data_IF_963762991391
#
_entry.id   IF_963762991391
#
_cell.length_a   1.000
_cell.length_b   1.000
_cell.length_c   1.000
_cell.angle_alpha   90.00
_cell.angle_beta   90.00
_cell.angle_gamma   90.00
#
_symmetry.space_group_name_H-M   'P 1'
#
loop_
_entity.id
_entity.type
_entity.pdbx_description
1 polymer ?
#
# COMPACT_ATOMS: atom_id res chain seq x y z
N UNK A 1 -26.78 19.74 -38.76
CA UNK A 1 -27.96 19.96 -38.50
C UNK A 1 -28.87 19.05 -37.31
N UNK A 2 -29.23 19.57 -36.42
CA UNK A 2 -30.12 19.01 -35.05
C UNK A 2 -31.45 18.67 -35.16
N UNK A 3 -31.52 17.47 -35.94
CA UNK A 3 -33.01 17.07 -36.06
C UNK A 3 -33.36 17.06 -34.77
N UNK A 4 -34.66 17.57 -34.46
CA UNK A 4 -35.30 18.10 -33.43
C UNK A 4 -35.90 16.38 -33.08
N UNK A 5 -35.19 15.86 -31.70
CA UNK A 5 -36.20 14.20 -31.91
C UNK A 5 -37.92 14.45 -31.19
N UNK A 6 -38.44 14.20 -32.17
CA UNK A 6 -39.80 13.70 -32.28
C UNK A 6 -40.49 13.54 -30.44
N UNK A 7 -41.62 14.45 -30.09
CA UNK A 7 -42.18 14.10 -29.35
C UNK A 7 -42.88 12.75 -28.33
N UNK A 8 -43.22 11.96 -29.65
CA UNK A 8 -43.60 10.81 -29.63
C UNK A 8 -42.35 9.94 -29.83
N UNK A 9 -41.19 9.71 -30.12
CA UNK A 9 -40.23 9.00 -30.63
C UNK A 9 -39.58 8.20 -28.43
N UNK A 10 -40.56 7.15 -28.01
CA UNK A 10 -40.05 6.94 -26.89
C UNK A 10 -39.21 5.90 -26.95
N UNK A 11 -38.39 5.54 -28.07
CA UNK A 11 -37.01 4.68 -28.33
C UNK A 11 -35.84 5.54 -27.71
N UNK A 12 -35.90 6.95 -28.50
CA UNK A 12 -35.13 7.75 -28.26
C UNK A 12 -34.98 8.15 -26.76
N UNK A 13 -35.85 8.61 -26.34
CA UNK A 13 -36.06 8.94 -24.82
C UNK A 13 -35.58 7.53 -24.23
N UNK A 14 -35.63 6.55 -23.92
CA UNK A 14 -35.38 5.44 -22.97
C UNK A 14 -33.27 5.37 -23.40
N UNK A 15 -33.37 5.51 -24.73
CA UNK A 15 -31.72 5.41 -25.25
C UNK A 15 -31.13 6.84 -24.49
N UNK A 16 -31.84 7.75 -23.98
CA UNK A 16 -31.11 8.41 -23.66
C UNK A 16 -30.92 9.15 -21.93
N UNK A 17 -32.14 8.30 -21.14
CA UNK A 17 -32.24 7.67 -20.40
C UNK A 17 -31.43 6.76 -19.80
N UNK A 18 -30.72 5.40 -20.52
CA UNK A 18 -29.89 4.35 -19.99
C UNK A 18 -28.91 5.25 -20.43
N UNK A 19 -28.15 5.62 -21.34
CA UNK A 19 -27.36 6.48 -21.44
C UNK A 19 -26.89 7.69 -20.49
N UNK A 20 -27.69 8.13 -19.39
CA UNK A 20 -27.69 9.28 -18.50
C UNK A 20 -27.59 8.49 -17.30
N UNK A 21 -28.15 6.95 -17.35
CA UNK A 21 -28.06 6.14 -15.79
C UNK A 21 -26.10 5.51 -16.13
N UNK A 22 -25.84 5.34 -17.31
CA UNK A 22 -24.73 4.54 -17.60
C UNK A 22 -23.22 5.24 -17.16
N UNK A 23 -24.15 6.95 -16.92
CA UNK A 23 -22.72 7.71 -17.42
C UNK A 23 -22.68 8.11 -15.75
N UNK A 24 -23.74 8.27 -14.91
CA UNK A 24 -24.13 8.51 -13.44
C UNK A 24 -23.03 7.58 -12.72
N UNK A 25 -23.65 5.93 -13.20
CA UNK A 25 -22.70 5.11 -12.45
C UNK A 25 -21.60 4.84 -12.87
N UNK A 26 -20.94 5.35 -14.20
CA UNK A 26 -19.62 5.38 -13.91
C UNK A 26 -18.67 6.42 -14.00
N UNK A 27 -19.39 7.56 -13.47
CA UNK A 27 -18.60 8.51 -12.10
C UNK A 27 -18.77 8.41 -10.70
N UNK A 28 -20.03 7.38 -10.60
CA UNK A 28 -20.10 7.00 -8.99
C UNK A 28 -18.57 5.99 -8.59
N UNK A 29 -18.60 4.60 -9.33
CA UNK A 29 -17.92 4.74 -9.47
C UNK A 29 -16.06 4.71 -9.36
N UNK A 30 -15.77 5.76 -10.55
CA UNK A 30 -14.62 6.68 -10.57
C UNK A 30 -14.43 7.31 -9.32
N UNK A 31 -15.44 7.62 -8.83
CA UNK A 31 -15.49 8.27 -7.34
C UNK A 31 -14.97 7.37 -6.16
N UNK A 32 -15.37 6.76 -5.85
CA UNK A 32 -15.29 5.38 -5.02
C UNK A 32 -13.73 5.35 -5.22
N UNK A 33 -12.95 4.83 -6.82
CA UNK A 33 -12.19 4.40 -6.67
C UNK A 33 -10.91 5.85 -6.68
N UNK A 34 -11.20 7.20 -6.66
CA UNK A 34 -10.75 8.15 -6.52
C UNK A 34 -10.17 8.16 -5.08
N UNK A 35 -11.67 8.16 -4.15
CA UNK A 35 -11.10 8.05 -2.57
C UNK A 35 -10.34 6.77 -2.02
N UNK A 36 -10.62 5.54 -2.96
CA UNK A 36 -9.78 4.40 -2.32
C UNK A 36 -8.25 4.70 -1.68
N UNK A 37 -7.79 5.22 -3.67
CA UNK A 37 -6.49 5.48 -3.68
C UNK A 37 -5.92 6.46 -3.03
N UNK A 38 -6.66 7.55 -2.33
CA UNK A 38 -6.17 8.66 -1.63
C UNK A 38 -6.26 8.12 -0.71
N UNK A 39 -6.99 7.11 0.15
CA UNK A 39 -6.67 6.51 1.81
C UNK A 39 -5.73 5.68 1.72
N UNK A 40 -5.21 4.73 0.41
CA UNK A 40 -4.22 4.07 0.55
C UNK A 40 -2.69 4.31 0.33
N UNK A 41 -2.49 5.84 -0.17
CA UNK A 41 -1.70 6.69 -0.25
C UNK A 41 -1.27 7.16 0.99
N UNK A 42 -2.23 7.92 2.15
CA UNK A 42 -1.82 8.43 3.22
C UNK A 42 -1.93 7.11 4.21
N UNK A 43 -2.47 5.72 3.75
CA UNK A 43 -1.74 4.77 4.68
C UNK A 43 0.05 4.14 4.97
N UNK A 44 -0.05 4.18 3.20
CA UNK A 44 1.36 4.35 2.95
C UNK A 44 2.92 4.93 3.56
N UNK A 45 2.51 6.14 3.84
CA UNK A 45 3.41 7.00 4.27
C UNK A 45 3.55 7.46 6.01
N UNK A 46 2.40 6.73 6.61
CA UNK A 46 2.63 6.88 7.83
C UNK A 46 3.00 5.71 8.90
N UNK A 47 3.37 4.17 8.44
CA UNK A 47 3.37 3.43 8.51
C UNK A 47 4.93 2.55 8.69
N UNK A 48 5.25 2.50 10.38
CA UNK A 48 6.36 1.80 10.77
C UNK A 48 6.49 0.75 10.49
N UNK A 49 6.98 -0.15 10.59
CA UNK A 49 6.76 -1.33 10.66
C UNK A 49 8.16 -2.70 11.29
N UNK A 50 7.87 -3.27 12.74
CA UNK A 50 9.31 -3.78 13.17
C UNK A 50 9.48 -5.54 12.80
N UNK A 51 10.35 -5.78 12.63
CA UNK A 51 10.40 -7.39 11.88
C UNK A 51 11.00 -8.05 12.76
N UNK A 52 10.54 -8.08 14.57
CA UNK A 52 11.20 -8.88 15.17
C UNK A 52 10.23 -10.21 15.81
N UNK A 53 9.23 -10.61 15.00
CA UNK A 53 8.54 -11.61 15.73
C UNK A 53 7.64 -13.02 14.38
N UNK A 54 8.41 -14.35 14.52
CA UNK A 54 8.28 -14.86 13.04
C UNK A 54 6.75 -15.78 13.64
N UNK A 55 5.92 -15.70 11.93
CA UNK A 55 5.09 -16.58 11.77
C UNK A 55 3.31 -16.39 11.99
N UNK A 56 3.28 -15.84 11.49
CA UNK A 56 1.56 -16.01 10.61
C UNK A 56 1.67 -15.33 9.54
N UNK A 57 1.43 -15.62 7.89
CA UNK A 57 0.89 -15.17 6.76
C UNK A 57 -0.29 -13.80 7.09
N UNK A 58 -0.24 -13.17 7.19
CA UNK A 58 -0.88 -11.34 7.74
C UNK A 58 0.20 -10.24 7.50
N UNK A 59 -0.44 -9.74 6.50
CA UNK A 59 0.10 -8.07 7.11
C UNK A 59 -0.41 -7.28 8.35
N UNK A 60 0.42 -7.77 9.70
CA UNK A 60 0.22 -7.05 10.49
C UNK A 60 0.71 -5.79 10.04
N UNK A 61 -0.37 -4.76 10.40
CA UNK A 61 -0.23 -3.45 10.31
C UNK A 61 -0.27 -3.38 12.06
N UNK A 62 1.63 -2.90 12.84
CA UNK A 62 1.40 -3.01 14.44
C UNK A 62 1.48 -1.48 14.73
N UNK A 63 0.27 -1.26 15.41
CA UNK A 63 0.05 -0.64 16.60
C UNK A 63 0.76 -0.91 17.62
N UNK A 64 1.29 0.09 18.50
CA UNK A 64 1.64 0.39 19.67
C UNK A 64 3.07 -0.33 20.56
N UNK A 65 4.32 0.26 20.31
CA UNK A 65 5.23 -0.21 21.52
C UNK A 65 5.80 -1.33 22.03
N UNK A 66 6.69 -2.29 21.58
CA UNK A 66 7.25 -3.16 22.51
C UNK A 66 8.93 -3.08 21.95
N UNK A 67 9.68 -2.59 23.20
CA UNK A 67 10.62 -2.79 23.60
C UNK A 67 11.17 -4.05 23.29
N UNK A 68 12.17 -4.49 22.80
CA UNK A 68 12.66 -5.77 22.61
C UNK A 68 13.98 -5.23 23.63
N UNK A 69 13.85 -6.00 24.92
CA UNK A 69 15.24 -5.95 25.52
C UNK A 69 16.44 -7.07 24.84
N UNK A 70 17.78 -6.37 24.49
CA UNK A 70 19.10 -6.86 24.70
C UNK A 70 20.12 -6.19 22.95
N UNK A 71 20.89 -5.65 24.02
CA UNK A 71 22.23 -5.52 23.74
C UNK A 71 22.37 -5.05 22.03
N UNK A 72 21.50 -5.53 21.25
CA UNK A 72 22.27 -4.62 19.87
C UNK A 72 21.47 -3.15 19.25
N UNK A 73 22.37 -2.59 18.83
CA UNK A 73 21.77 -1.15 18.51
C UNK A 73 20.78 -1.26 17.17
N UNK A 74 19.55 -1.34 17.21
CA UNK A 74 18.38 -0.79 16.32
C UNK A 74 18.93 0.59 15.38
N UNK A 75 18.25 0.25 14.49
CA UNK A 75 18.10 1.60 13.70
C UNK A 75 16.89 1.46 12.70
N UNK A 76 16.40 2.52 12.41
CA UNK A 76 15.72 2.71 11.54
C UNK A 76 15.77 2.75 10.41
N UNK A 77 15.48 1.89 8.73
CA UNK A 77 15.48 1.84 7.50
C UNK A 77 14.33 2.02 6.43
N UNK A 78 14.59 3.12 5.82
CA UNK A 78 13.42 2.76 4.83
C UNK A 78 13.73 1.77 3.58
N UNK A 79 13.16 0.79 3.01
CA UNK A 79 13.67 0.09 2.37
C UNK A 79 13.00 0.35 0.46
N UNK A 80 13.79 0.27 -0.52
CA UNK A 80 14.08 0.97 -1.92
C UNK A 80 13.15 -0.65 -2.63
N UNK A 81 12.75 -1.64 -2.41
CA UNK A 81 12.12 -2.57 -2.88
C UNK A 81 11.62 -3.67 -2.43
N UNK A 82 10.65 -4.71 -2.61
CA UNK A 82 9.30 -5.53 -1.98
C UNK A 82 10.66 -6.73 -1.63
N UNK A 83 10.91 -7.27 -0.30
CA UNK A 83 11.79 -8.03 -0.13
C UNK A 83 11.05 -9.11 0.21
N UNK A 84 10.30 -10.06 -0.28
CA UNK A 84 9.94 -11.48 0.21
C UNK A 84 10.50 -12.51 0.62
N UNK A 85 9.96 -13.22 1.87
CA UNK A 85 11.23 -14.26 2.66
C UNK A 85 12.46 -14.60 3.18
N UNK A 86 12.86 -13.18 3.20
CA UNK A 86 14.37 -12.83 3.77
C UNK A 86 14.91 -13.35 4.15
N UNK A 87 16.22 -14.80 4.62
CA UNK A 87 16.56 -14.87 6.08
C UNK A 87 17.68 -13.93 6.02
N UNK A 88 18.20 -14.25 7.71
CA UNK A 88 19.27 -13.81 8.56
C UNK A 88 19.29 -13.85 9.63
N UNK A 89 20.35 -14.45 9.50
CA UNK A 89 21.03 -15.55 11.22
C UNK A 89 20.08 -16.71 10.83
N UNK A 90 20.17 -17.66 12.19
CA UNK A 90 19.76 -18.96 12.16
C UNK A 90 18.16 -18.57 12.91
N UNK A 91 16.88 -19.03 11.74
CA UNK A 91 15.60 -19.23 12.22
C UNK A 91 14.76 -17.81 11.74
N UNK A 92 16.05 -16.75 12.03
CA UNK A 92 14.85 -15.49 11.31
C UNK A 92 14.13 -15.13 9.78
N UNK A 93 13.44 -14.89 9.72
CA UNK A 93 12.11 -14.65 8.69
C UNK A 93 12.01 -12.99 8.36
N UNK A 94 12.62 -12.56 7.28
CA UNK A 94 12.19 -10.79 7.62
C UNK A 94 11.51 -10.68 6.22
N UNK A 95 10.45 -9.62 6.09
CA UNK A 95 9.54 -9.53 4.60
C UNK A 95 9.67 -8.22 4.83
N UNK A 96 9.96 -7.32 3.84
CA UNK A 96 9.61 -5.79 3.88
C UNK A 96 9.97 -5.52 2.41
N UNK A 97 8.41 -4.48 2.59
CA UNK A 97 7.78 -3.66 1.32
C UNK A 97 8.57 -2.94 0.99
N UNK A 98 8.27 -2.44 -0.19
CA UNK A 98 9.06 -0.68 -0.88
C UNK A 98 8.81 0.43 -0.42
N UNK A 99 8.99 1.22 0.07
CA UNK A 99 8.96 2.60 0.75
C UNK A 99 8.59 2.48 2.22
N UNK A 100 8.59 1.68 2.56
CA UNK A 100 7.72 1.53 4.28
C UNK A 100 9.15 1.61 5.32
N UNK A 101 9.05 2.20 6.62
CA UNK A 101 10.21 2.27 7.79
C UNK A 101 9.90 0.87 8.39
N UNK A 102 11.52 0.53 8.89
CA UNK A 102 11.43 -0.49 9.01
C UNK A 102 12.65 -0.40 10.36
N UNK A 103 12.64 -0.79 11.80
CA UNK A 103 13.29 -0.93 12.93
C UNK A 103 13.94 -2.51 12.83
N UNK A 104 15.16 -2.03 12.46
CA UNK A 104 15.79 -3.30 12.10
C UNK A 104 17.66 -3.43 12.84
N UNK A 105 18.23 -4.57 13.44
CA UNK A 105 19.56 -4.54 13.88
C UNK A 105 20.23 -4.32 12.99
N UNK A 106 21.84 -2.87 13.73
CA UNK A 106 22.66 -2.76 12.49
C UNK A 106 22.87 -3.48 11.87
N UNK A 107 23.33 -4.96 11.95
CA UNK A 107 23.77 -6.14 10.82
C UNK A 107 22.68 -6.36 10.01
N UNK A 108 21.69 -6.39 9.86
CA UNK A 108 20.25 -6.32 9.36
C UNK A 108 20.85 -4.90 8.29
N UNK A 109 20.84 -3.97 9.01
CA UNK A 109 20.53 -2.47 8.60
C UNK A 109 21.79 -2.50 7.23
N UNK A 110 23.16 -3.06 7.62
CA UNK A 110 24.38 -2.96 6.86
C UNK A 110 24.29 -4.07 5.93
N UNK A 111 23.54 -5.17 6.25
CA UNK A 111 23.17 -6.56 5.31
C UNK A 111 22.32 -5.88 4.08
N UNK A 112 21.75 -4.84 4.56
CA UNK A 112 20.16 -4.38 3.38
C UNK A 112 21.07 -3.07 2.35
N UNK A 113 22.02 -2.80 3.14
CA UNK A 113 22.85 -1.72 2.85
C UNK A 113 23.44 -2.03 1.82
N UNK A 114 24.94 -3.07 1.73
CA UNK A 114 25.43 -3.79 1.04
C UNK A 114 24.59 -4.12 -0.78
N UNK A 115 23.90 -4.50 -0.27
CA UNK A 115 22.91 -4.62 -1.27
C UNK A 115 22.05 -4.41 -2.32
N UNK A 116 21.93 -2.93 -1.47
CA UNK A 116 21.06 -1.41 -2.23
C UNK A 116 19.93 -1.35 -2.10
N UNK A 117 19.35 -2.29 -0.87
CA UNK A 117 17.95 -2.06 -0.75
C UNK A 117 17.24 -1.13 0.29
N UNK A 118 18.16 -0.24 1.02
CA UNK A 118 18.50 0.86 1.93
C UNK A 118 18.39 2.14 1.10
N UNK A 119 16.82 2.69 1.16
CA UNK A 119 16.55 4.20 0.56
C UNK A 119 17.54 5.51 1.75
N UNK A 120 17.25 4.83 2.82
CA UNK A 120 17.45 6.11 3.60
C UNK A 120 17.75 5.52 5.08
N UNK A 121 18.60 5.58 6.16
CA UNK A 121 18.59 5.34 7.45
C UNK A 121 18.69 6.45 8.78
N UNK A 122 18.05 6.33 9.77
CA UNK A 122 17.83 7.40 10.36
C UNK A 122 17.86 7.47 11.76
#
# INVERSE_FOLDING_TARGET
MATQKKPSDFTGRQHDALAKQALEDQQARASEMAMATAEAAIKAETEIIDATKPSTAQPIVVDATVKSKDKNATVVIRVSDDIEGMTFGAGNYYSFKAGQKYEVTEDVANHLELKGYVSQRF
#
